data_IF_747091868123
#
_entry.id   IF_747091868123
#
_cell.length_a   1.000
_cell.length_b   1.000
_cell.length_c   1.000
_cell.angle_alpha   90.00
_cell.angle_beta   90.00
_cell.angle_gamma   90.00
#
_symmetry.space_group_name_H-M   'P 1'
#
loop_
_entity.id
_entity.type
_entity.pdbx_description
1 polymer ?
#
# COMPACT_ATOMS: atom_id res chain seq x y z
N UNK A 1 26.38 28.62 -7.45
CA UNK A 1 24.74 27.97 -6.11
C UNK A 1 23.87 28.29 -7.34
N UNK A 2 22.81 27.46 -7.22
CA UNK A 2 21.57 27.90 -7.54
C UNK A 2 20.60 28.46 -6.36
N UNK A 3 19.67 29.41 -6.26
CA UNK A 3 18.82 29.78 -5.32
C UNK A 3 18.08 28.94 -5.12
N UNK A 4 17.76 29.21 -3.70
CA UNK A 4 16.46 28.17 -3.32
C UNK A 4 15.29 28.21 -3.58
N UNK A 5 14.61 29.40 -4.39
CA UNK A 5 13.72 29.02 -5.19
C UNK A 5 14.21 28.14 -6.55
N UNK A 6 15.05 27.92 -7.27
CA UNK A 6 15.47 27.35 -8.26
C UNK A 6 15.23 26.02 -8.17
N UNK A 7 16.44 25.64 -6.80
CA UNK A 7 16.33 24.28 -6.40
C UNK A 7 14.72 23.57 -6.27
N UNK A 8 13.85 24.47 -5.46
CA UNK A 8 12.46 23.97 -5.44
C UNK A 8 11.78 23.58 -6.39
N UNK A 9 11.93 24.74 -7.62
CA UNK A 9 11.68 24.50 -8.94
C UNK A 9 11.62 22.89 -9.38
N UNK A 10 12.58 23.12 -8.94
CA UNK A 10 13.88 22.00 -9.88
C UNK A 10 12.90 20.60 -8.81
N UNK A 11 13.00 20.77 -7.91
CA UNK A 11 12.80 19.09 -7.27
C UNK A 11 11.23 18.89 -7.16
N UNK A 12 10.39 20.13 -7.48
CA UNK A 12 8.82 20.24 -7.71
C UNK A 12 8.84 19.59 -8.84
N UNK A 13 9.52 20.02 -10.33
CA UNK A 13 9.28 19.27 -11.66
C UNK A 13 10.09 17.92 -11.98
N UNK A 14 11.33 17.57 -10.71
CA UNK A 14 11.54 16.05 -10.67
C UNK A 14 10.43 14.78 -9.88
N UNK A 15 9.64 15.77 -8.94
CA UNK A 15 8.50 14.74 -8.29
C UNK A 15 7.14 14.55 -9.45
N UNK A 16 7.20 15.68 -10.17
CA UNK A 16 6.45 15.83 -11.13
C UNK A 16 6.60 14.56 -12.16
N UNK A 17 7.76 14.79 -13.25
CA UNK A 17 8.51 13.90 -14.02
C UNK A 17 8.69 12.31 -13.33
N UNK A 18 8.60 11.96 -12.36
CA UNK A 18 9.16 10.86 -11.41
C UNK A 18 7.70 10.09 -11.09
N UNK A 19 6.92 10.16 -11.15
CA UNK A 19 5.52 9.42 -10.50
C UNK A 19 5.89 8.84 -9.33
N UNK A 20 7.09 8.51 -9.16
CA UNK A 20 6.89 7.81 -7.57
C UNK A 20 7.33 8.85 -6.72
N UNK A 21 7.67 8.00 -5.49
CA UNK A 21 8.26 9.01 -4.36
C UNK A 21 9.61 9.18 -4.57
N UNK A 22 9.88 10.06 -4.61
CA UNK A 22 11.01 10.66 -4.75
C UNK A 22 12.51 10.72 -3.45
N UNK A 23 13.31 9.89 -3.45
CA UNK A 23 14.25 10.15 -2.74
C UNK A 23 14.88 11.48 -1.90
N UNK A 24 14.96 11.59 -0.85
CA UNK A 24 15.79 12.75 0.07
C UNK A 24 16.97 12.67 -1.22
N UNK A 25 17.85 10.91 -0.65
CA UNK A 25 19.05 10.64 -1.79
C UNK A 25 19.25 11.01 -2.96
N UNK A 26 17.97 10.72 -3.88
CA UNK A 26 18.62 10.99 -5.29
C UNK A 26 18.47 12.52 -5.81
N UNK A 27 17.57 13.04 -4.66
CA UNK A 27 17.12 14.52 -4.74
C UNK A 27 18.52 15.31 -4.63
N UNK A 28 19.30 14.71 -3.40
CA UNK A 28 20.77 15.23 -3.47
C UNK A 28 21.80 14.97 -4.27
N UNK A 29 21.64 13.63 -5.29
CA UNK A 29 22.43 13.34 -6.11
C UNK A 29 22.67 14.01 -7.30
N UNK A 30 21.19 14.41 -7.63
CA UNK A 30 20.85 15.01 -8.66
C UNK A 30 21.17 16.54 -8.63
N UNK A 31 20.57 17.38 -7.63
CA UNK A 31 20.97 18.59 -7.19
C UNK A 31 22.30 18.68 -6.89
N UNK A 32 23.60 17.72 -6.26
CA UNK A 32 24.78 18.46 -6.41
C UNK A 32 24.69 18.64 -4.72
N UNK A 33 24.10 18.39 -3.86
CA UNK A 33 23.74 19.25 -2.63
C UNK A 33 23.75 18.17 -1.54
N UNK A 34 23.94 18.64 -0.11
CA UNK A 34 23.40 17.69 1.20
C UNK A 34 22.13 17.44 1.46
N UNK A 35 21.54 16.61 1.72
CA UNK A 35 20.38 15.51 2.60
C UNK A 35 19.33 16.13 3.00
N UNK A 36 19.90 16.95 3.90
CA UNK A 36 20.04 17.87 4.57
C UNK A 36 19.11 18.94 3.89
N UNK A 37 19.67 19.84 3.39
CA UNK A 37 19.18 20.91 2.52
C UNK A 37 18.30 20.66 1.54
N UNK A 38 18.26 19.43 1.12
CA UNK A 38 17.18 18.23 0.20
C UNK A 38 16.09 18.39 0.82
N UNK A 39 16.19 17.84 2.38
CA UNK A 39 15.05 17.49 2.93
C UNK A 39 13.84 18.98 3.44
N UNK A 40 14.97 19.51 3.46
CA UNK A 40 14.51 20.96 4.08
C UNK A 40 13.89 21.92 3.23
N UNK A 41 14.10 21.98 1.74
CA UNK A 41 13.61 22.27 0.85
C UNK A 41 12.38 21.64 0.40
N UNK A 42 12.10 20.11 0.26
CA UNK A 42 10.85 19.60 0.48
C UNK A 42 9.57 19.60 1.26
N UNK A 43 10.38 19.15 2.33
CA UNK A 43 9.47 20.21 3.43
C UNK A 43 8.54 21.81 3.71
N UNK A 44 10.14 22.73 3.27
CA UNK A 44 9.10 23.78 2.65
C UNK A 44 8.06 23.88 1.94
N UNK A 45 8.44 22.99 0.79
CA UNK A 45 7.77 23.22 -0.64
C UNK A 45 6.33 22.34 -0.40
N UNK A 46 6.32 21.24 0.83
CA UNK A 46 4.99 21.06 1.47
C UNK A 46 4.10 21.92 1.78
N UNK A 47 4.69 22.18 2.84
CA UNK A 47 3.81 23.55 3.51
C UNK A 47 3.42 24.53 2.50
N UNK A 48 4.54 25.31 1.56
CA UNK A 48 3.71 25.73 0.60
C UNK A 48 2.39 25.44 0.01
N UNK A 49 2.52 24.37 -0.48
CA UNK A 49 0.99 23.85 -0.80
C UNK A 49 -0.09 23.46 -0.43
N UNK A 50 0.45 23.48 0.92
CA UNK A 50 -0.63 23.07 2.39
C UNK A 50 -0.91 24.65 2.32
N UNK A 51 -0.43 25.77 2.61
CA UNK A 51 -0.52 26.82 2.68
C UNK A 51 -1.19 27.79 1.46
N UNK A 52 -0.86 27.48 0.36
CA UNK A 52 -1.59 27.91 -0.87
C UNK A 52 -3.08 27.52 -0.91
N UNK A 53 -3.51 26.23 -0.09
CA UNK A 53 -5.08 25.49 -0.25
C UNK A 53 -4.86 24.83 -1.66
N UNK A 54 -3.70 24.68 -2.59
CA UNK A 54 -4.10 23.75 -3.45
C UNK A 54 -4.57 21.95 -3.48
N UNK A 55 -5.09 22.23 -5.00
CA UNK A 55 -5.40 20.61 -4.94
C UNK A 55 -4.50 19.74 -5.10
N UNK A 56 -3.46 19.82 -5.27
CA UNK A 56 -2.30 18.71 -4.73
C UNK A 56 -1.47 18.99 -3.84
N UNK A 57 -1.17 17.84 -2.88
CA UNK A 57 -0.42 18.18 -2.18
C UNK A 57 0.67 17.45 -2.23
N UNK A 58 1.72 17.39 -1.15
CA UNK A 58 2.99 16.24 -1.08
C UNK A 58 3.22 15.63 -0.05
N UNK A 59 3.48 14.26 0.19
CA UNK A 59 3.42 13.20 1.08
C UNK A 59 4.94 12.72 1.16
N UNK A 60 5.48 12.66 2.54
CA UNK A 60 6.67 12.18 3.44
C UNK A 60 6.76 11.03 3.77
N UNK A 61 7.30 9.86 3.05
CA UNK A 61 7.21 8.68 3.18
C UNK A 61 8.68 8.00 3.60
N UNK A 62 9.22 7.94 4.29
CA UNK A 62 10.44 7.19 4.84
C UNK A 62 11.21 7.94 4.07
N UNK A 63 11.84 9.38 4.21
CA UNK A 63 12.86 9.96 3.63
C UNK A 63 12.81 10.43 2.54
N UNK A 64 11.34 10.20 1.75
CA UNK A 64 11.06 10.14 0.18
C UNK A 64 9.69 11.01 0.24
N UNK A 65 9.28 11.84 -1.12
CA UNK A 65 8.28 12.91 -0.94
C UNK A 65 7.59 12.68 -3.00
N UNK A 66 6.25 12.29 -2.44
CA UNK A 66 5.50 12.69 -3.76
C UNK A 66 4.29 12.91 -3.70
N UNK A 67 4.21 13.79 -5.36
CA UNK A 67 2.88 14.46 -4.87
C UNK A 67 1.72 13.22 -5.09
N UNK A 68 0.57 13.54 -4.35
CA UNK A 68 -0.37 13.46 -4.07
C UNK A 68 -1.87 13.92 -4.00
N UNK A 69 -2.86 13.95 -4.41
CA UNK A 69 -4.38 14.58 -4.35
C UNK A 69 -4.93 14.85 -3.13
N UNK A 70 -5.38 16.07 -3.17
CA UNK A 70 -5.59 16.14 -1.45
C UNK A 70 -7.34 15.46 -1.30
N UNK A 71 -7.20 15.04 -0.12
CA UNK A 71 -8.33 13.80 0.04
C UNK A 71 -9.78 14.36 -0.36
N UNK A 72 -10.19 15.56 0.37
CA UNK A 72 -11.55 16.60 -0.24
C UNK A 72 -11.65 16.48 -1.59
N UNK A 73 -10.84 16.21 -2.21
CA UNK A 73 -11.26 15.88 -3.75
C UNK A 73 -11.74 14.34 -4.30
N UNK A 74 -11.74 13.27 -3.75
CA UNK A 74 -11.63 12.35 -3.90
C UNK A 74 -13.19 11.74 -5.05
N UNK A 75 -14.28 12.65 -4.03
CA UNK A 75 -15.99 12.23 -5.18
C UNK A 75 -15.13 12.59 -6.57
N UNK A 76 -14.67 13.71 -6.70
CA UNK A 76 -14.58 14.45 -8.15
C UNK A 76 -13.24 13.00 -9.44
N UNK A 77 -12.15 12.59 -8.17
CA UNK A 77 -11.03 11.63 -8.79
C UNK A 77 -11.57 10.57 -8.98
N UNK A 78 -12.51 9.99 -8.38
CA UNK A 78 -13.19 8.53 -8.55
C UNK A 78 -14.21 8.70 -9.86
N UNK A 79 -15.26 9.45 -10.24
CA UNK A 79 -15.92 9.85 -11.11
C UNK A 79 -14.91 10.14 -12.47
N UNK A 80 -13.85 10.45 -11.94
CA UNK A 80 -12.76 11.09 -13.29
C UNK A 80 -12.53 9.15 -13.79
N UNK A 81 -12.17 8.50 -12.64
CA UNK A 81 -11.14 7.22 -13.03
C UNK A 81 -12.15 5.88 -13.07
N UNK A 82 -13.28 5.99 -12.83
CA UNK A 82 -14.09 4.75 -13.21
C UNK A 82 -14.21 4.12 -14.41
N UNK A 83 -14.62 2.96 -14.63
CA UNK A 83 -14.42 2.30 -13.45
C UNK A 83 -12.62 1.76 -13.24
N UNK A 84 -12.28 2.27 -11.92
CA UNK A 84 -11.29 1.11 -11.59
C UNK A 84 -11.78 0.24 -10.59
N UNK A 85 -11.12 -0.87 -10.61
CA UNK A 85 -11.57 -2.04 -10.06
C UNK A 85 -10.61 -2.00 -9.30
N UNK A 86 -10.43 -1.28 -8.07
CA UNK A 86 -9.43 -1.39 -6.92
C UNK A 86 -9.47 -2.79 -6.09
N UNK A 87 -8.86 -3.79 -6.47
CA UNK A 87 -8.84 -5.00 -5.51
C UNK A 87 -8.79 -4.38 -4.14
N UNK A 88 -9.73 -4.19 -3.32
CA UNK A 88 -9.68 -4.45 -1.69
C UNK A 88 -8.78 -5.37 -1.25
N UNK A 89 -7.95 -5.84 -0.08
CA UNK A 89 -7.70 -6.46 0.69
C UNK A 89 -8.76 -7.39 1.44
N UNK A 90 -8.83 -8.45 1.49
CA UNK A 90 -9.66 -9.43 2.24
C UNK A 90 -9.85 -8.91 3.69
N UNK A 91 -10.36 -9.48 4.75
CA UNK A 91 -10.80 -9.16 6.22
C UNK A 91 -9.49 -10.27 6.43
N UNK A 92 -9.47 -11.37 6.03
CA UNK A 92 -8.10 -12.14 6.56
C UNK A 92 -7.07 -11.79 6.16
N UNK A 93 -6.61 -10.89 4.81
CA UNK A 93 -5.75 -10.15 4.65
C UNK A 93 -5.14 -9.26 5.39
N UNK A 94 -5.94 -8.23 5.70
CA UNK A 94 -6.34 -7.54 6.91
C UNK A 94 -5.58 -7.57 8.06
N UNK A 95 -6.12 -8.77 8.46
CA UNK A 95 -5.67 -9.32 10.01
C UNK A 95 -4.12 -9.84 9.53
N UNK A 96 -3.95 -10.78 9.07
CA UNK A 96 -2.16 -11.02 8.87
C UNK A 96 -1.53 -9.33 8.45
N UNK A 97 -1.87 -8.61 7.79
CA UNK A 97 -1.05 -7.45 7.51
C UNK A 97 -1.03 -6.71 8.87
N UNK A 98 -1.85 -6.47 9.73
CA UNK A 98 -2.17 -6.24 11.02
C UNK A 98 -0.81 -6.55 11.52
N UNK A 99 -1.24 -8.13 11.62
CA UNK A 99 -0.14 -8.97 12.40
C UNK A 99 1.33 -8.69 12.67
N UNK A 100 1.58 -8.63 11.05
CA UNK A 100 2.96 -7.86 10.35
C UNK A 100 3.32 -6.55 10.62
N UNK A 101 2.36 -5.57 10.92
CA UNK A 101 2.81 -4.15 10.73
C UNK A 101 3.42 -4.40 12.27
N UNK A 102 2.17 -4.93 13.19
CA UNK A 102 2.48 -4.42 15.15
C UNK A 102 3.30 -5.61 15.52
N UNK A 103 4.23 -6.76 14.82
CA UNK A 103 5.23 -7.58 15.55
C UNK A 103 5.96 -8.17 14.71
N UNK A 104 6.14 -7.45 13.33
CA UNK A 104 7.45 -6.94 12.63
C UNK A 104 9.14 -7.35 13.45
N UNK A 105 10.06 -7.62 13.44
CA UNK A 105 10.05 -8.84 12.33
C UNK A 105 9.62 -10.44 12.70
N UNK A 106 8.51 -10.60 12.01
CA UNK A 106 7.53 -12.04 12.57
C UNK A 106 7.66 -13.18 11.86
N UNK A 107 7.74 -14.40 12.17
CA UNK A 107 7.32 -15.81 11.57
C UNK A 107 6.47 -16.19 10.86
N UNK A 108 6.31 -16.50 9.89
CA UNK A 108 4.88 -17.30 9.34
C UNK A 108 3.99 -17.86 10.59
N UNK A 109 4.80 -19.27 11.49
CA UNK A 109 4.70 -20.08 12.57
C UNK A 109 4.21 -18.97 13.56
N UNK A 110 4.74 -18.14 14.09
CA UNK A 110 3.73 -16.76 15.00
C UNK A 110 2.82 -16.16 14.33
N UNK A 111 2.65 -15.99 13.05
CA UNK A 111 1.15 -15.03 12.62
C UNK A 111 0.38 -16.85 12.52
N UNK A 112 0.60 -17.29 12.14
CA UNK A 112 -0.31 -18.44 12.06
C UNK A 112 -0.98 -19.10 13.81
N UNK A 113 -0.28 -18.86 14.97
CA UNK A 113 -0.33 -19.03 16.25
C UNK A 113 -1.29 -18.25 16.43
N UNK A 114 -0.94 -16.61 16.32
CA UNK A 114 -1.79 -15.52 16.49
C UNK A 114 -3.62 -15.86 15.77
N UNK A 115 -3.25 -16.46 14.68
CA UNK A 115 -4.63 -16.43 14.18
C UNK A 115 -5.84 -17.36 14.45
N UNK A 116 -4.59 -18.78 14.75
CA UNK A 116 -5.58 -19.78 15.04
C UNK A 116 -5.64 -20.44 13.48
N UNK A 117 -5.12 -20.32 12.58
CA UNK A 117 -5.00 -21.00 11.09
C UNK A 117 -4.08 -20.14 10.61
N UNK A 118 -4.05 -21.22 9.27
CA UNK A 118 -2.74 -21.34 8.21
C UNK A 118 -2.75 -19.98 7.32
N UNK A 119 -2.23 -19.34 7.24
CA UNK A 119 -1.76 -17.99 6.85
C UNK A 119 -0.93 -17.84 5.40
N UNK A 120 -0.64 -19.12 4.70
CA UNK A 120 0.88 -19.16 3.76
C UNK A 120 0.00 -18.40 2.78
N UNK A 121 -1.05 -18.75 2.23
CA UNK A 121 -1.28 -18.23 0.90
C UNK A 121 -1.51 -16.41 0.86
N UNK A 122 -1.92 -16.19 2.02
CA UNK A 122 -2.53 -14.46 2.91
C UNK A 122 -1.30 -14.22 2.53
N UNK A 123 -0.21 -14.55 3.43
CA UNK A 123 1.40 -13.73 3.29
C UNK A 123 1.74 -13.83 2.06
N UNK A 124 1.51 -14.81 0.88
CA UNK A 124 1.85 -14.82 -0.51
C UNK A 124 0.85 -13.86 -1.39
N UNK A 125 -0.05 -13.62 -1.33
CA UNK A 125 -0.83 -12.57 -1.69
C UNK A 125 -0.82 -11.13 -1.14
N UNK A 126 -0.01 -10.72 -0.29
CA UNK A 126 0.40 -9.82 -0.20
C UNK A 126 1.63 -9.20 -0.12
N UNK A 127 2.86 -10.27 -0.40
CA UNK A 127 3.80 -10.14 -0.83
C UNK A 127 3.67 -9.83 -2.26
N UNK A 128 2.40 -10.65 -3.11
CA UNK A 128 2.51 -10.28 -4.60
C UNK A 128 2.33 -8.68 -4.63
N UNK A 129 1.50 -8.11 -3.73
CA UNK A 129 0.80 -6.91 -3.83
C UNK A 129 2.09 -5.54 -3.29
N UNK A 130 3.34 -6.24 -2.94
CA UNK A 130 3.85 -5.61 -1.95
C UNK A 130 4.10 -5.11 -0.69
N UNK A 131 2.59 -4.83 -0.25
CA UNK A 131 2.49 -4.87 0.95
C UNK A 131 3.41 -5.63 2.37
N UNK A 132 3.90 -6.66 1.70
CA UNK A 132 4.95 -7.39 2.47
C UNK A 132 6.20 -7.70 2.18
N UNK A 133 7.31 -8.12 2.83
CA UNK A 133 8.72 -8.82 2.30
C UNK A 133 9.05 -9.33 3.56
N UNK A 134 10.38 -10.08 2.55
CA UNK A 134 11.23 -11.22 3.75
C UNK A 134 12.47 -9.92 4.21
N UNK A 135 12.48 -9.49 5.18
CA UNK A 135 13.50 -8.62 6.04
C UNK A 135 14.29 -9.88 6.26
N UNK A 136 14.53 -10.84 6.69
CA UNK A 136 15.53 -12.04 7.09
C UNK A 136 15.36 -13.23 7.26
N UNK A 137 15.95 -14.04 8.19
CA UNK A 137 15.54 -15.16 8.60
C UNK A 137 15.98 -15.20 10.02
N UNK A 138 14.89 -16.42 10.67
CA UNK A 138 14.89 -16.16 12.53
C UNK A 138 16.59 -17.27 12.30
N UNK A 139 16.90 -16.85 13.71
CA UNK A 139 17.78 -18.20 14.45
C UNK A 139 17.08 -19.02 15.06
N UNK A 140 15.61 -19.76 14.88
CA UNK A 140 15.14 -20.38 15.37
C UNK A 140 15.61 -22.07 14.44
N UNK A 141 15.27 -23.03 15.24
CA UNK A 141 14.92 -24.51 14.59
C UNK A 141 14.39 -24.33 12.80
N UNK A 142 15.21 -24.68 12.01
CA UNK A 142 14.81 -24.63 10.87
C UNK A 142 15.17 -23.41 9.92
N UNK A 143 15.34 -22.25 10.65
CA UNK A 143 15.61 -20.85 10.19
C UNK A 143 14.53 -20.24 8.98
N UNK A 144 13.23 -20.26 9.70
CA UNK A 144 12.13 -19.70 8.97
C UNK A 144 12.54 -18.31 8.74
N UNK A 145 11.67 -17.87 7.38
CA UNK A 145 11.68 -16.41 6.78
C UNK A 145 10.88 -15.62 7.89
N UNK A 146 11.45 -14.59 8.17
CA UNK A 146 11.12 -13.25 8.86
C UNK A 146 10.45 -12.34 7.89
N UNK A 147 9.03 -11.78 8.18
CA UNK A 147 8.39 -10.64 7.21
C UNK A 147 8.24 -9.08 7.94
N UNK A 148 8.17 -8.44 7.43
CA UNK A 148 8.00 -7.47 7.75
C UNK A 148 7.09 -6.56 6.81
N UNK A 149 7.15 -5.46 7.19
CA UNK A 149 5.77 -4.15 6.44
C UNK A 149 6.97 -3.79 4.89
N UNK A 150 6.33 -3.22 3.98
CA UNK A 150 7.52 -2.46 3.01
C UNK A 150 6.85 -0.99 2.99
N UNK A 151 7.97 -0.25 1.93
CA UNK A 151 7.39 1.57 1.75
C UNK A 151 5.71 1.18 0.86
N UNK A 152 5.38 0.14 0.33
CA UNK A 152 4.12 0.62 -0.09
C UNK A 152 2.89 0.40 0.75
N UNK A 153 3.29 -0.40 1.79
CA UNK A 153 2.17 -0.77 2.79
C UNK A 153 2.27 0.91 3.92
N UNK A 154 3.19 1.64 4.22
CA UNK A 154 3.12 3.25 4.17
C UNK A 154 2.67 4.02 3.33
N UNK A 155 2.81 3.98 2.05
CA UNK A 155 1.78 4.70 0.99
C UNK A 155 0.36 4.35 0.84
N UNK A 156 -0.01 3.23 0.67
CA UNK A 156 -1.07 3.10 0.74
C UNK A 156 -2.01 3.13 2.01
N UNK A 157 -1.41 3.45 3.30
CA UNK A 157 -2.40 3.30 4.71
C UNK A 157 -1.84 4.80 5.07
N UNK A 158 -1.00 5.61 4.17
CA UNK A 158 -0.74 7.05 4.62
C UNK A 158 0.00 6.99 6.15
N UNK A 159 0.73 6.33 6.09
CA UNK A 159 2.05 6.63 7.28
C UNK A 159 3.07 7.45 6.94
N UNK A 160 3.83 8.44 7.44
CA UNK A 160 5.10 8.99 6.98
C UNK A 160 6.01 7.93 7.40
N UNK A 161 5.91 6.82 8.58
CA UNK A 161 6.76 5.79 9.15
C UNK A 161 5.73 4.65 9.91
N UNK A 162 6.54 3.07 10.15
CA UNK A 162 6.35 2.69 11.12
C UNK A 162 5.42 3.49 12.26
N UNK A 163 6.52 4.38 12.74
CA UNK A 163 5.79 5.09 14.36
C UNK A 163 4.60 5.84 13.83
N UNK A 164 4.00 6.01 12.84
CA UNK A 164 3.16 6.41 13.32
C UNK A 164 1.79 5.63 13.33
N UNK A 165 1.74 4.25 13.04
CA UNK A 165 0.99 3.54 13.56
C UNK A 165 0.28 3.30 15.20
N UNK A 166 -0.78 3.53 14.69
CA UNK A 166 -1.26 4.22 16.09
C UNK A 166 -1.82 2.72 16.96
N UNK A 167 -2.16 3.27 18.67
CA UNK A 167 -1.26 2.23 19.40
C UNK A 167 -2.53 1.05 19.59
N UNK A 168 -2.21 0.30 19.98
CA UNK A 168 -3.42 -1.50 19.68
C UNK A 168 -4.16 -1.47 21.17
N UNK A 169 -3.50 -0.60 22.01
CA UNK A 169 -4.23 -0.67 23.54
C UNK A 169 -5.57 0.03 23.42
N UNK A 170 -5.64 1.34 22.95
CA UNK A 170 -6.59 2.04 22.48
C UNK A 170 -7.85 1.38 21.29
N UNK A 171 -7.53 0.35 20.58
CA UNK A 171 -8.45 -0.04 19.80
C UNK A 171 -9.75 -0.76 20.38
N UNK A 172 -10.75 -0.18 20.68
CA UNK A 172 -12.08 -0.78 20.85
C UNK A 172 -12.06 -1.25 19.62
N UNK A 173 -12.64 -2.60 18.98
CA UNK A 173 -13.03 -2.97 17.72
C UNK A 173 -14.41 -2.15 17.80
N UNK A 174 -14.70 -1.30 16.94
CA UNK A 174 -15.90 -1.29 16.46
C UNK A 174 -15.98 -2.19 15.66
N UNK A 175 -17.04 -2.88 16.08
CA UNK A 175 -17.63 -4.34 15.07
C UNK A 175 -18.29 -3.69 13.50
N UNK A 176 -17.85 -4.69 12.64
CA UNK A 176 -18.37 -4.06 11.35
C UNK A 176 -19.72 -4.28 11.43
N UNK A 177 -20.50 -3.83 12.56
CA UNK A 177 -22.39 -4.33 12.84
C UNK A 177 -22.42 -2.20 12.63
N UNK A 178 -21.61 -1.85 12.75
CA UNK A 178 -21.58 0.12 12.86
C UNK A 178 -21.53 0.72 11.37
N UNK A 179 -21.31 0.26 10.14
CA UNK A 179 -21.47 0.56 8.98
C UNK A 179 -22.61 -0.24 8.19
N UNK A 180 -23.56 0.37 8.17
CA UNK A 180 -24.74 0.43 7.33
C UNK A 180 -23.97 0.03 5.79
N UNK A 181 -23.82 -1.34 5.56
CA UNK A 181 -23.89 -1.46 3.74
C UNK A 181 -24.77 -1.18 3.32
N UNK A 182 -24.07 -0.24 2.39
CA UNK A 182 -25.37 0.30 1.46
C UNK A 182 -25.76 -0.76 0.38
N UNK A 183 -26.90 -1.05 0.32
CA UNK A 183 -27.47 -1.77 -0.32
C UNK A 183 -27.40 -1.86 -1.85
N UNK A 184 -26.55 -1.40 -2.45
CA UNK A 184 -26.11 -1.60 -3.53
C UNK A 184 -24.85 -2.39 -3.85
N UNK A 185 -23.89 -2.49 -2.98
CA UNK A 185 -23.09 -3.74 -2.47
C UNK A 185 -23.53 -4.95 -2.92
N UNK A 186 -24.22 -5.33 -2.72
CA UNK A 186 -25.00 -6.93 -2.27
C UNK A 186 -24.62 -7.53 -3.98
N UNK A 187 -25.34 -6.88 -4.83
CA UNK A 187 -25.57 -7.39 -6.42
C UNK A 187 -23.99 -7.61 -7.17
N UNK A 188 -22.87 -7.20 -6.29
CA UNK A 188 -21.11 -7.28 -6.73
C UNK A 188 -20.90 -8.69 -6.56
N UNK A 189 -21.44 -8.73 -5.08
CA UNK A 189 -20.75 -10.45 -4.80
C UNK A 189 -21.63 -11.25 -4.86
N UNK A 190 -22.40 -11.45 -5.49
CA UNK A 190 -23.38 -12.13 -6.60
C UNK A 190 -22.33 -12.85 -7.57
N UNK A 191 -21.96 -11.79 -8.26
CA UNK A 191 -21.56 -11.85 -9.77
C UNK A 191 -20.07 -12.42 -9.49
N UNK A 192 -19.26 -12.79 -8.36
CA UNK A 192 -18.27 -13.05 -7.79
C UNK A 192 -18.21 -14.45 -7.74
N UNK A 193 -19.18 -14.87 -6.41
CA UNK A 193 -19.25 -16.44 -6.08
C UNK A 193 -20.08 -17.33 -7.76
N UNK A 194 -20.88 -16.47 -8.39
CA UNK A 194 -20.95 -17.67 -9.68
C UNK A 194 -19.87 -17.88 -10.83
N UNK A 195 -18.41 -17.28 -10.58
CA UNK A 195 -17.41 -17.67 -11.47
C UNK A 195 -16.23 -18.61 -10.83
N UNK A 196 -17.01 -19.80 -10.13
CA UNK A 196 -15.56 -20.49 -9.21
C UNK A 196 -15.89 -22.21 -9.41
N UNK A 197 -17.23 -22.17 -10.55
CA UNK A 197 -17.55 -23.39 -10.15
C UNK A 197 -17.98 -23.93 -11.70
N UNK A 198 -16.69 -23.77 -12.44
CA UNK A 198 -16.96 -24.31 -13.93
C UNK A 198 -15.34 -24.69 -14.53
N UNK A 199 -14.33 -25.34 -14.09
CA UNK A 199 -13.22 -25.72 -14.43
C UNK A 199 -12.74 -26.78 -13.82
N UNK A 200 -13.77 -27.86 -13.83
CA UNK A 200 -13.58 -29.85 -13.60
C UNK A 200 -14.34 -30.50 -14.06
N UNK A 201 -14.08 -31.67 -15.29
CA UNK A 201 -14.56 -32.61 -15.78
C UNK A 201 -15.08 -32.50 -17.08
N UNK A 202 -13.80 -32.82 -18.54
CA UNK A 202 -13.76 -33.95 -18.74
C UNK A 202 -13.07 -33.74 -19.88
N UNK A 203 -12.09 -34.19 -19.89
CA UNK A 203 -11.10 -34.71 -21.28
C UNK A 203 -11.81 -36.28 -21.70
N UNK A 204 -12.35 -36.52 -22.23
CA UNK A 204 -12.54 -37.79 -22.78
C UNK A 204 -13.55 -37.94 -24.39
N UNK A 205 -12.73 -38.47 -25.49
CA UNK A 205 -13.51 -39.43 -26.95
C UNK A 205 -13.65 -38.77 -28.09
N UNK A 206 -12.95 -39.45 -28.69
CA UNK A 206 -12.96 -39.31 -30.30
C UNK A 206 -14.25 -40.04 -30.78
N UNK A 207 -14.77 -39.09 -32.06
CA UNK A 207 -15.30 -40.20 -33.02
C UNK A 207 -15.41 -38.89 -33.82
N UNK A 208 -14.81 -38.97 -35.06
CA UNK A 208 -15.18 -39.03 -36.72
C UNK A 208 -16.44 -39.42 -36.97
N UNK A 209 -17.13 -38.40 -37.59
CA UNK A 209 -17.78 -39.05 -39.00
C UNK A 209 -18.33 -38.07 -39.90
N UNK A 210 -17.84 -38.18 -41.23
CA UNK A 210 -18.48 -37.74 -42.32
C UNK A 210 -20.11 -37.64 -42.28
N UNK A 211 -20.87 -37.06 -43.07
CA UNK A 211 -21.47 -36.53 -44.21
C UNK A 211 -22.50 -35.37 -43.88
#
# INVERSE_FOLDING_TARGET
>A
MYSRKKLKSALESMMFVWGEPLSVNDGATVLETDRKEVRELLRELKNEYEQEGRGIRIREINDSFQFVTLKDNEQFIEKLCRPVKVKRLSQAALEVLAIIAYRQPVTRGEIDTIRGIKSERVIDGLMNRKMVEVCGKSDGIGRPNLYGTTDEFLKTFGFESLKDLPDIEGFKIKSAADEEIDEEDEDYIGQIEMNFDSDENNEEGEKIDEN
#
